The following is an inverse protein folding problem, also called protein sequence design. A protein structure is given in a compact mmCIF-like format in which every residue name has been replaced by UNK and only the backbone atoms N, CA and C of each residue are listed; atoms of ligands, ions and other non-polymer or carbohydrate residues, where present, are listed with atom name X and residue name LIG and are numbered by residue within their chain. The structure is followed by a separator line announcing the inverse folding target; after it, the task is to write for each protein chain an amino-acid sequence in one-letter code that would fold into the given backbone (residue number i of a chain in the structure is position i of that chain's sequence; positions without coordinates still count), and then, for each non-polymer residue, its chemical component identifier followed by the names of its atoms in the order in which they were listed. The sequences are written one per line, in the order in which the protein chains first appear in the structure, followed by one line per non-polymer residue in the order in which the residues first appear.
data_IF_819393838784
#
_entry.id   IF_819393838784
#
_cell.length_a   1.000
_cell.length_b   1.000
_cell.length_c   1.000
_cell.angle_alpha   90.00
_cell.angle_beta   90.00
_cell.angle_gamma   90.00
#
_symmetry.space_group_name_H-M   'P 1'
#
loop_
_entity.id
_entity.type
_entity.pdbx_description
1 polymer ?
#
# COMPACT_ATOMS: atom_id res chain seq x y z
N UNK A 1 13.15 -9.07 -17.17
CA UNK A 1 11.62 -8.64 -16.74
C UNK A 1 12.47 -7.55 -15.58
N UNK A 2 11.58 -6.40 -15.38
CA UNK A 2 11.87 -5.83 -14.37
C UNK A 2 11.44 -6.00 -12.97
N UNK A 3 12.03 -6.41 -11.53
CA UNK A 3 11.40 -6.50 -10.49
C UNK A 3 10.14 -5.86 -10.48
N UNK A 4 9.14 -6.41 -9.86
CA UNK A 4 8.12 -5.37 -9.26
C UNK A 4 8.15 -5.05 -7.95
N UNK A 5 7.83 -3.95 -7.66
CA UNK A 5 8.25 -3.55 -5.81
C UNK A 5 6.78 -4.09 -5.21
N UNK A 6 7.18 -4.68 -4.09
CA UNK A 6 6.48 -5.71 -3.07
C UNK A 6 6.01 -3.96 -1.67
N UNK A 7 4.60 -4.47 -1.67
CA UNK A 7 4.67 -4.11 -0.23
C UNK A 7 3.50 -4.17 0.38
N UNK A 8 3.86 -4.73 1.33
CA UNK A 8 2.86 -5.67 2.70
C UNK A 8 2.30 -4.88 3.50
N UNK A 9 1.15 -5.13 3.40
CA UNK A 9 -0.11 -3.52 4.36
C UNK A 9 -0.78 -4.82 5.14
N UNK A 10 -0.98 -3.97 6.30
CA UNK A 10 -1.91 -4.41 7.72
C UNK A 10 -0.60 -5.16 8.80
N UNK A 11 0.36 -4.63 8.96
CA UNK A 11 1.20 -4.91 10.07
C UNK A 11 0.74 -4.32 11.12
N UNK A 12 0.38 -5.52 12.07
CA UNK A 12 -0.20 -4.82 13.19
C UNK A 12 -0.54 -5.61 14.53
N UNK A 13 1.52 -6.17 14.05
CA UNK A 13 1.92 -6.21 15.68
C UNK A 13 3.74 -6.52 15.38
N UNK A 14 4.26 -6.46 16.49
CA UNK A 14 5.77 -6.89 16.77
C UNK A 14 6.45 -7.88 15.78
N UNK A 15 5.17 -9.35 15.87
CA UNK A 15 5.53 -10.26 15.45
C UNK A 15 5.58 -10.07 13.53
N UNK A 16 4.55 -9.63 13.43
CA UNK A 16 4.62 -9.06 12.18
C UNK A 16 5.18 -8.30 11.38
N UNK A 17 6.25 -7.57 11.86
CA UNK A 17 6.73 -6.67 11.82
C UNK A 17 8.00 -7.24 11.33
N UNK A 18 8.87 -7.91 12.14
CA UNK A 18 9.88 -9.39 12.17
C UNK A 18 9.72 -10.31 11.46
N UNK A 19 8.87 -10.59 10.68
CA UNK A 19 8.28 -11.51 9.87
C UNK A 19 8.41 -10.87 8.29
N UNK A 20 8.32 -9.49 8.56
CA UNK A 20 7.87 -8.80 7.26
C UNK A 20 9.39 -7.77 7.02
N UNK A 21 9.66 -7.47 8.17
CA UNK A 21 11.64 -6.85 7.79
C UNK A 21 12.11 -7.41 7.56
N UNK A 22 12.09 -9.42 7.49
CA UNK A 22 13.17 -10.42 6.71
C UNK A 22 12.36 -10.95 5.36
N UNK A 23 11.60 -9.93 5.04
CA UNK A 23 11.43 -10.40 3.40
C UNK A 23 12.03 -9.33 2.66
N UNK A 24 11.84 -9.74 0.84
CA UNK A 24 12.00 -9.24 0.27
C UNK A 24 11.18 -7.79 -0.34
N UNK A 25 10.18 -7.41 0.30
CA UNK A 25 9.20 -6.53 0.33
C UNK A 25 10.19 -5.03 0.02
N UNK A 26 9.73 -4.41 -0.40
CA UNK A 26 10.29 -3.00 -0.64
C UNK A 26 9.59 -2.12 0.50
N UNK A 27 8.50 -1.85 0.74
CA UNK A 27 7.36 -1.35 1.52
C UNK A 27 6.85 -1.90 2.63
N UNK A 28 6.32 -1.50 3.78
CA UNK A 28 5.77 -1.86 4.97
C UNK A 28 4.83 -1.28 5.41
N UNK A 29 3.57 -1.64 5.56
CA UNK A 29 2.24 -0.66 5.83
C UNK A 29 1.53 -1.37 7.45
N UNK A 30 1.20 0.82 7.61
CA UNK A 30 0.66 0.42 8.98
C UNK A 30 -0.28 0.93 8.84
N UNK A 31 -1.92 0.52 9.36
CA UNK A 31 -2.95 0.97 9.08
C UNK A 31 -3.51 1.67 10.24
N UNK A 32 -3.53 3.03 10.47
CA UNK A 32 -3.75 4.23 11.23
C UNK A 32 -5.45 4.54 11.22
N UNK A 33 -6.23 3.88 10.35
CA UNK A 33 -7.68 4.06 10.14
C UNK A 33 -8.12 2.61 10.66
N UNK A 34 -9.41 3.03 10.95
CA UNK A 34 -10.54 2.18 11.86
C UNK A 34 -10.40 0.78 10.66
N UNK A 35 -10.02 -0.01 11.51
CA UNK A 35 -9.60 -1.75 10.90
C UNK A 35 -9.24 -2.73 11.83
N UNK A 36 -9.63 -3.72 11.88
CA UNK A 36 -9.11 -5.16 12.22
C UNK A 36 -7.49 -5.50 12.38
N UNK A 37 -6.76 -4.40 11.73
CA UNK A 37 -5.60 -4.54 11.65
C UNK A 37 -4.85 -2.48 11.95
N UNK A 38 -5.77 -1.89 12.76
CA UNK A 38 -5.61 -0.88 13.31
C UNK A 38 -4.24 -0.76 14.25
N UNK A 39 -3.45 0.22 14.34
CA UNK A 39 -2.31 0.08 14.80
C UNK A 39 -2.14 1.50 15.95
N UNK A 40 -1.84 1.30 16.43
CA UNK A 40 -1.17 3.08 17.54
C UNK A 40 -0.01 3.74 17.12
N UNK A 41 -0.09 4.69 16.75
CA UNK A 41 1.42 5.56 16.76
C UNK A 41 2.88 5.20 17.47
N UNK A 42 1.77 5.08 18.88
CA UNK A 42 3.32 4.93 20.33
C UNK A 42 3.71 3.47 20.21
N UNK A 43 2.47 2.46 19.23
CA UNK A 43 3.18 0.95 19.36
C UNK A 43 4.19 1.06 18.77
N UNK A 44 3.40 1.02 16.98
CA UNK A 44 4.73 1.44 15.72
C UNK A 44 5.71 2.04 15.79
N UNK A 45 5.89 2.84 16.49
CA UNK A 45 7.18 3.96 16.89
C UNK A 45 8.58 3.10 17.90
N UNK A 46 7.41 1.70 19.17
CA UNK A 46 8.14 1.04 19.61
C UNK A 46 8.91 0.30 18.99
N UNK A 47 7.88 -0.50 18.37
CA UNK A 47 8.32 -1.62 17.26
C UNK A 47 9.28 -1.47 16.65
N UNK A 48 9.42 -0.55 15.65
CA UNK A 48 10.42 0.30 14.70
C UNK A 48 11.84 -0.02 15.15
N UNK A 49 11.87 0.67 16.67
CA UNK A 49 13.11 0.61 17.68
C UNK A 49 13.79 -1.01 17.74
N UNK A 50 12.76 -1.85 17.61
CA UNK A 50 13.40 -2.95 17.81
C UNK A 50 13.46 -4.20 16.49
N UNK A 51 13.39 -3.68 15.43
CA UNK A 51 13.62 -4.34 14.07
C UNK A 51 14.71 -3.44 13.21
N UNK A 52 15.56 -4.77 12.66
CA UNK A 52 16.49 -3.51 11.47
C UNK A 52 15.22 -3.58 10.19
N UNK A 53 15.18 -2.17 9.94
CA UNK A 53 14.81 -1.34 8.88
C UNK A 53 15.43 -0.70 7.90
N UNK A 54 16.81 -0.44 7.88
CA UNK A 54 17.31 -0.02 6.89
C UNK A 54 17.21 -0.23 5.59
N UNK A 55 16.50 -1.24 4.86
CA UNK A 55 16.00 -0.89 3.45
C UNK A 55 14.46 -2.03 3.33
N UNK A 56 13.75 -0.44 4.38
CA UNK A 56 12.51 -0.88 4.04
C UNK A 56 12.02 0.67 4.51
N UNK A 57 10.86 0.73 3.20
CA UNK A 57 10.06 2.24 3.19
C UNK A 57 8.97 1.77 4.32
N UNK A 58 8.70 2.56 5.10
CA UNK A 58 7.33 2.72 6.04
C UNK A 58 6.00 3.67 5.41
N UNK A 59 4.92 2.75 5.39
CA UNK A 59 3.78 3.28 4.97
C UNK A 59 2.88 3.07 5.88
N UNK A 60 2.08 4.58 6.31
CA UNK A 60 1.53 4.91 7.21
C UNK A 60 0.20 4.98 6.24
N UNK A 61 -1.01 4.48 6.86
CA UNK A 61 -2.65 4.26 5.65
C UNK A 61 -3.57 5.06 6.61
N UNK A 62 -3.90 5.90 5.97
CA UNK A 62 -5.39 6.44 6.81
C UNK A 62 -6.11 7.06 5.81
N UNK A 63 -6.92 6.95 6.74
CA UNK A 63 -8.87 7.49 5.63
C UNK A 63 -9.65 8.44 6.57
N UNK A 64 -9.49 9.40 5.02
CA UNK A 64 -10.36 10.94 5.77
C UNK A 64 -10.02 11.11 6.80
N UNK A 65 -8.76 11.51 7.55
CA UNK A 65 -8.08 11.71 8.52
C UNK A 65 -7.86 13.49 7.98
N UNK A 66 -7.45 14.34 9.70
CA UNK A 66 -7.36 15.44 9.14
C UNK A 66 -5.68 15.55 8.48
N UNK A 67 -5.16 16.50 7.93
CA UNK A 67 -3.70 16.56 7.75
C UNK A 67 -2.84 16.99 9.22
N UNK A 68 -3.60 17.75 9.71
CA UNK A 68 -2.84 18.19 11.23
C UNK A 68 -2.73 16.34 12.25
N UNK A 69 -3.78 15.47 11.98
CA UNK A 69 -3.72 14.30 12.80
C UNK A 69 -2.53 13.60 12.53
N UNK A 70 -2.01 13.51 10.71
CA UNK A 70 -1.20 12.50 9.70
C UNK A 70 -0.17 13.46 10.16
N UNK A 71 0.20 14.49 10.01
CA UNK A 71 1.52 15.85 10.47
C UNK A 71 1.86 14.69 11.59
N UNK A 72 1.01 14.94 12.61
CA UNK A 72 1.46 14.61 14.00
C UNK A 72 1.43 13.15 14.27
N UNK A 73 1.24 12.30 13.40
CA UNK A 73 1.46 10.65 13.38
C UNK A 73 2.83 10.52 12.69
N UNK A 74 3.45 11.42 11.89
CA UNK A 74 4.52 11.54 10.68
C UNK A 74 5.61 12.02 12.12
N UNK A 75 5.10 12.69 12.92
CA UNK A 75 6.53 13.17 14.00
C UNK A 75 6.40 11.88 15.12
N UNK A 76 5.73 10.96 15.20
CA UNK A 76 5.89 9.43 16.09
C UNK A 76 6.45 8.35 15.50
N UNK A 77 5.96 8.52 14.39
CA UNK A 77 6.69 7.18 13.34
C UNK A 77 7.27 7.52 12.36
N UNK A 78 8.80 7.14 11.96
CA UNK A 78 9.33 7.56 10.37
C UNK A 78 8.66 6.90 9.64
N UNK A 79 7.70 7.50 9.06
CA UNK A 79 7.01 7.29 7.82
C UNK A 79 7.70 7.87 6.88
N UNK A 80 7.95 7.10 5.56
CA UNK A 80 8.52 7.78 4.09
C UNK A 80 7.42 8.17 3.53
N UNK A 81 5.81 7.31 3.51
CA UNK A 81 4.94 7.34 2.39
C UNK A 81 3.83 7.39 3.19
N UNK A 82 3.00 8.36 3.01
CA UNK A 82 1.56 8.56 3.51
C UNK A 82 0.59 7.79 2.22
N UNK A 83 -0.26 6.97 3.27
CA UNK A 83 -1.23 6.49 1.92
C UNK A 83 -2.53 7.01 2.34
N UNK A 84 -3.21 7.79 1.78
CA UNK A 84 -4.56 8.36 1.49
C UNK A 84 -5.16 7.49 0.94
N UNK A 85 -6.56 6.43 2.03
CA UNK A 85 -7.76 5.51 0.81
C UNK A 85 -8.65 5.93 1.01
N UNK A 86 -9.08 7.35 1.67
CA UNK A 86 -10.34 7.40 1.67
C UNK A 86 -10.83 7.86 0.48
N UNK A 87 -11.83 9.39 0.87
CA UNK A 87 -12.03 10.19 0.15
C UNK A 87 -11.77 11.72 -0.17
N UNK A 88 -10.14 11.83 -0.20
CA UNK A 88 -9.77 12.69 0.68
C UNK A 88 -9.39 13.65 -0.47
N UNK A 89 -9.48 15.20 -0.91
CA UNK A 89 -9.79 16.16 -2.09
C UNK A 89 -8.22 16.40 -2.53
N UNK A 90 -8.42 17.62 -3.24
CA UNK A 90 -7.45 17.74 -4.30
C UNK A 90 -6.64 18.69 -2.52
N UNK A 91 -7.33 18.94 -2.20
CA UNK A 91 -7.37 20.61 -1.20
C UNK A 91 -7.13 19.69 -0.03
N UNK A 92 -7.10 18.76 0.40
CA UNK A 92 -6.42 18.08 1.52
C UNK A 92 -5.65 17.10 1.10
N UNK A 93 -5.29 16.88 0.21
CA UNK A 93 -3.65 17.08 -0.41
C UNK A 93 -2.60 17.68 -0.27
N UNK A 94 -3.12 18.80 -0.91
CA UNK A 94 -2.40 20.12 -0.81
C UNK A 94 -2.19 20.68 0.30
N UNK A 95 -2.75 20.67 1.49
CA UNK A 95 -2.61 21.26 2.48
C UNK A 95 -1.81 19.66 3.32
N UNK A 96 -1.91 18.70 3.02
CA UNK A 96 -1.16 17.91 3.84
C UNK A 96 0.52 17.67 3.51
N UNK A 97 1.02 17.89 1.69
CA UNK A 97 1.83 18.39 1.25
C UNK A 97 2.55 19.19 1.96
N UNK A 98 2.26 20.30 2.60
CA UNK A 98 3.03 21.54 3.06
C UNK A 98 3.56 21.13 4.95
N UNK A 99 2.74 20.18 4.93
CA UNK A 99 2.90 20.23 6.38
C UNK A 99 3.73 18.58 6.79
N UNK A 100 4.65 18.00 5.79
CA UNK A 100 5.18 16.88 5.30
C UNK A 100 6.53 16.80 4.54
N UNK A 101 7.27 16.33 4.21
CA UNK A 101 8.45 15.66 3.17
C UNK A 101 8.18 13.97 2.83
N UNK A 102 7.11 13.69 3.79
CA UNK A 102 6.43 12.35 2.93
C UNK A 102 5.93 12.07 1.50
N UNK A 103 6.18 11.22 0.69
CA UNK A 103 5.82 10.75 -0.26
C UNK A 103 3.93 10.27 -0.02
N UNK A 104 3.48 11.17 -0.80
CA UNK A 104 2.20 11.13 -0.84
C UNK A 104 1.36 10.08 -1.99
N UNK A 105 0.58 9.08 -1.46
CA UNK A 105 0.12 7.93 -2.18
C UNK A 105 -1.61 8.64 -2.24
N UNK A 106 -2.25 8.04 -3.08
CA UNK A 106 -3.58 7.74 -3.20
C UNK A 106 -4.19 6.16 -3.36
N UNK A 107 -4.70 5.93 -2.84
CA UNK A 107 -5.70 4.60 -2.62
C UNK A 107 -6.92 4.56 -4.00
N UNK A 108 -6.95 4.27 -4.94
CA UNK A 108 -8.49 4.24 -5.85
C UNK A 108 -9.32 3.27 -6.16
N UNK A 109 -10.38 2.69 -6.14
CA UNK A 109 -11.09 1.61 -7.05
C UNK A 109 -10.57 1.28 -7.96
N UNK A 110 -10.28 0.22 -8.18
CA UNK A 110 -10.79 -0.09 -9.75
C UNK A 110 -12.30 -0.11 -10.17
N UNK A 111 -12.46 0.90 -11.51
CA UNK A 111 -13.99 1.40 -11.45
C UNK A 111 -13.62 1.77 -12.80
N UNK A 112 -14.77 2.55 -13.70
CA UNK A 112 -14.86 2.81 -15.08
C UNK A 112 -14.03 4.46 -15.40
N UNK A 113 -14.07 5.13 -13.59
CA UNK A 113 -13.82 6.24 -13.79
C UNK A 113 -12.53 6.40 -13.24
N UNK A 114 -11.41 5.57 -12.64
CA UNK A 114 -10.43 5.39 -12.41
C UNK A 114 -9.57 6.46 -13.11
N UNK A 115 -9.00 6.35 -14.14
CA UNK A 115 -8.03 6.66 -14.81
C UNK A 115 -8.74 8.10 -15.41
N UNK A 116 -9.65 8.55 -15.40
CA UNK A 116 -10.30 10.03 -14.87
C UNK A 116 -9.81 10.62 -14.03
N UNK A 117 -9.92 9.99 -12.90
CA UNK A 117 -9.66 10.36 -11.14
C UNK A 117 -7.89 10.07 -11.25
N UNK A 118 -6.93 9.30 -11.90
CA UNK A 118 -5.62 9.53 -11.83
C UNK A 118 -4.87 10.54 -12.51
N UNK A 119 -5.98 11.05 -14.06
CA UNK A 119 -5.39 12.39 -14.36
C UNK A 119 -5.77 13.49 -13.57
N UNK A 120 -6.74 13.79 -13.01
CA UNK A 120 -7.01 14.78 -11.99
C UNK A 120 -6.32 14.84 -10.95
N UNK A 121 -5.29 13.82 -10.50
CA UNK A 121 -4.92 13.99 -9.13
C UNK A 121 -3.14 13.81 -9.02
N UNK A 122 -2.89 13.48 -10.52
CA UNK A 122 -1.45 13.14 -11.07
C UNK A 122 -0.31 14.16 -10.55
N UNK A 123 -0.94 14.98 -10.77
CA UNK A 123 0.17 16.38 -10.18
C UNK A 123 0.05 16.83 -8.88
N UNK A 124 -0.51 16.03 -8.38
CA UNK A 124 -0.79 16.25 -6.66
C UNK A 124 -0.42 15.34 -6.26
N UNK A 125 -0.15 14.04 -6.15
CA UNK A 125 0.76 12.84 -5.36
C UNK A 125 1.61 12.19 -6.29
N UNK A 126 2.83 11.57 -5.35
CA UNK A 126 3.67 10.75 -5.68
C UNK A 126 3.37 9.38 -6.70
N UNK A 127 2.55 8.31 -6.28
CA UNK A 127 1.84 7.12 -6.61
C UNK A 127 0.38 7.23 -6.20
N UNK A 128 0.40 6.00 -7.06
CA UNK A 128 -1.49 5.57 -6.96
C UNK A 128 -1.79 4.08 -6.49
N UNK A 129 -2.26 3.55 -5.45
CA UNK A 129 -2.65 2.32 -5.04
C UNK A 129 -3.91 1.63 -6.18
N UNK A 130 -3.98 0.69 -6.95
CA UNK A 130 -5.20 0.50 -7.72
C UNK A 130 -5.70 -0.94 -6.69
N UNK A 131 -6.89 -0.26 -5.71
CA UNK A 131 -7.78 -2.06 -4.95
C UNK A 131 -8.41 -2.42 -5.57
N UNK A 132 -9.13 -3.05 -5.46
CA UNK A 132 -10.04 -4.46 -5.81
C UNK A 132 -11.58 -3.84 -5.47
N UNK A 133 -11.57 -2.74 -4.47
CA UNK A 133 -12.64 -2.69 -3.65
C UNK A 133 -14.02 -2.67 -4.90
N UNK A 134 -14.78 -3.39 -4.21
CA UNK A 134 -16.37 -3.84 -4.13
C UNK A 134 -16.98 -2.58 -3.68
N UNK A 135 -18.09 -2.04 -3.77
CA UNK A 135 -19.07 -1.13 -3.15
C UNK A 135 -19.05 -1.49 -1.77
N UNK A 136 -19.06 -0.07 -1.26
CA UNK A 136 -19.17 -0.40 0.41
C UNK A 136 -17.94 -0.89 1.47
N UNK A 137 -17.10 -1.71 1.06
CA UNK A 137 -16.17 -2.59 1.60
C UNK A 137 -14.81 -2.14 0.61
N UNK A 138 -14.14 -0.60 1.72
CA UNK A 138 -12.81 -0.72 1.55
C UNK A 138 -11.63 -2.05 1.87
N UNK A 139 -11.11 -2.17 0.75
CA UNK A 139 -10.12 -3.33 1.49
C UNK A 139 -10.89 -4.87 2.12
N UNK A 140 -9.61 -5.65 1.48
CA UNK A 140 -9.91 -6.67 2.11
C UNK A 140 -11.02 -7.89 1.68
N UNK A 141 -11.66 -7.64 0.64
CA UNK A 141 -12.57 -8.79 0.20
C UNK A 141 -12.20 -9.88 0.22
N UNK A 142 -10.80 -10.15 -0.45
CA UNK A 142 -9.96 -11.08 -0.94
C UNK A 142 -10.26 -11.22 -2.16
N UNK A 143 -11.48 -10.94 -3.35
CA UNK A 143 -11.50 -10.76 -4.73
C UNK A 143 -10.61 -10.05 -5.41
N UNK A 144 -10.27 -10.17 -6.52
CA UNK A 144 -9.13 -9.74 -7.40
C UNK A 144 -10.02 -8.80 -8.36
N UNK A 145 -10.12 -8.03 -9.30
CA UNK A 145 -10.19 -7.43 -10.08
C UNK A 145 -9.88 -7.76 -11.49
N UNK A 146 -10.41 -7.47 -12.72
CA UNK A 146 -9.80 -7.97 -13.94
C UNK A 146 -8.74 -7.50 -14.24
N UNK A 147 -7.20 -7.92 -14.23
CA UNK A 147 -5.97 -7.39 -14.29
C UNK A 147 -6.16 -7.03 -15.66
N UNK A 148 -6.41 -7.42 -16.34
CA UNK A 148 -6.49 -6.71 -18.03
C UNK A 148 -6.06 -5.23 -18.46
N UNK A 149 -6.94 -4.69 -16.85
CA UNK A 149 -7.20 -3.25 -17.22
C UNK A 149 -5.71 -2.44 -16.36
N UNK A 150 -4.67 -3.52 -16.10
CA UNK A 150 -3.28 -2.78 -15.35
C UNK A 150 -2.31 -2.01 -16.49
N UNK A 151 -2.60 -2.55 -17.99
CA UNK A 151 -1.35 -1.43 -18.78
C UNK A 151 -2.32 -0.38 -18.85
N UNK A 152 -3.26 -0.18 -18.84
CA UNK A 152 -3.80 1.08 -18.72
C UNK A 152 -3.57 2.10 -17.59
N UNK A 153 -3.39 1.72 -16.46
CA UNK A 153 -3.11 2.36 -14.94
C UNK A 153 -1.71 2.59 -14.67
N UNK A 154 -0.56 1.64 -15.52
CA UNK A 154 0.91 1.67 -15.47
C UNK A 154 1.10 2.47 -16.57
N UNK A 155 0.36 2.78 -17.63
CA UNK A 155 0.61 3.88 -19.29
C UNK A 155 0.71 5.64 -18.20
N UNK A 156 -0.98 5.43 -17.48
CA UNK A 156 -1.16 6.84 -16.89
C UNK A 156 -0.36 7.41 -16.09
N UNK A 157 0.08 6.29 -15.18
CA UNK A 157 1.11 6.64 -13.52
C UNK A 157 2.16 7.11 -14.25
N UNK A 158 3.06 6.04 -15.49
CA UNK A 158 4.23 6.39 -16.27
C UNK A 158 4.77 7.73 -16.98
N UNK A 159 3.56 8.55 -17.54
CA UNK A 159 3.38 10.06 -17.97
C UNK A 159 4.30 10.87 -17.26
N UNK A 160 4.05 10.84 -15.84
CA UNK A 160 4.50 11.87 -15.00
C UNK A 160 5.38 11.08 -13.64
N UNK A 161 6.11 10.19 -14.31
CA UNK A 161 7.06 9.51 -13.66
C UNK A 161 6.24 8.92 -12.14
N UNK A 162 4.88 8.33 -11.75
CA UNK A 162 4.23 8.39 -10.25
C UNK A 162 4.29 6.80 -10.13
N UNK A 163 4.67 6.39 -9.12
CA UNK A 163 4.60 5.04 -8.38
C UNK A 163 3.28 4.41 -8.52
N UNK A 164 3.08 3.39 -8.74
CA UNK A 164 2.01 2.59 -8.91
C UNK A 164 2.09 0.88 -8.54
N UNK A 165 0.79 0.75 -7.55
CA UNK A 165 0.86 -0.38 -6.80
C UNK A 165 -0.72 -1.21 -7.50
N UNK A 166 -0.65 -2.52 -7.54
CA UNK A 166 -1.83 -3.28 -7.46
C UNK A 166 -2.29 -4.00 -7.01
N UNK A 167 -3.10 -3.66 -5.73
CA UNK A 167 -3.86 -4.15 -4.53
C UNK A 167 -5.42 -5.00 -4.72
N UNK A 168 -5.64 -5.89 -3.94
CA UNK A 168 -6.75 -6.13 -3.74
C UNK A 168 -6.99 -7.69 -4.34
N UNK A 169 -7.20 -8.31 -3.48
CA UNK A 169 -7.20 -9.95 -3.72
C UNK A 169 -6.10 -10.98 -3.99
N UNK A 170 -4.68 -10.15 -4.14
CA UNK A 170 -3.62 -10.48 -4.93
C UNK A 170 -3.11 -11.73 -3.51
N UNK A 171 -2.61 -12.97 -4.01
CA UNK A 171 -1.97 -13.75 -2.95
C UNK A 171 -1.14 -14.75 -3.71
N UNK A 172 -0.38 -15.88 -3.04
CA UNK A 172 0.50 -16.57 -3.45
C UNK A 172 -0.10 -17.73 -4.70
N UNK A 173 -1.36 -17.69 -4.99
CA UNK A 173 -2.10 -18.83 -5.82
C UNK A 173 -2.55 -18.49 -7.17
N UNK A 174 -2.37 -16.96 -7.15
CA UNK A 174 -3.09 -15.98 -8.36
C UNK A 174 -1.69 -15.30 -9.00
N UNK A 175 -0.59 -14.49 -8.16
CA UNK A 175 0.32 -13.85 -8.52
C UNK A 175 0.45 -13.70 -9.80
N UNK A 176 1.15 -14.99 -10.23
CA UNK A 176 1.37 -15.16 -11.71
C UNK A 176 0.63 -14.85 -12.95
N UNK A 177 -0.78 -14.76 -12.54
CA UNK A 177 -1.60 -13.84 -13.80
C UNK A 177 -1.51 -12.81 -13.21
N UNK A 178 -1.18 -12.56 -12.10
CA UNK A 178 -1.06 -10.62 -12.06
C UNK A 178 0.14 -10.14 -13.16
N UNK A 179 1.26 -11.06 -12.75
CA UNK A 179 2.67 -10.84 -13.73
C UNK A 179 2.86 -10.97 -14.66
N UNK A 180 1.55 -11.38 -15.56
CA UNK A 180 1.53 -11.69 -16.99
C UNK A 180 1.11 -9.94 -17.90
N UNK A 181 1.20 -9.23 -16.72
CA UNK A 181 0.52 -7.44 -17.07
C UNK A 181 1.65 -6.61 -16.13
N UNK A 182 2.67 -7.42 -15.80
CA UNK A 182 4.01 -6.57 -15.61
C UNK A 182 3.77 -5.46 -14.76
N UNK A 183 3.13 -5.61 -13.29
CA UNK A 183 2.74 -4.45 -12.58
C UNK A 183 4.32 -4.12 -11.82
N UNK A 184 4.08 -2.52 -12.26
CA UNK A 184 5.41 -1.64 -11.67
C UNK A 184 5.48 -2.13 -9.82
N UNK A 185 4.20 -2.56 -9.43
CA UNK A 185 4.48 -2.75 -7.52
C UNK A 185 2.97 -3.64 -7.54
N UNK A 186 3.16 -4.50 -6.69
CA UNK A 186 2.09 -5.06 -5.81
C UNK A 186 1.62 -5.46 -4.60
N UNK A 187 0.68 -5.00 -3.95
CA UNK A 187 0.57 -4.75 -2.59
C UNK A 187 -0.46 -5.72 -2.21
N UNK A 188 -0.38 -5.99 -0.96
CA UNK A 188 -0.70 -7.44 -0.58
C UNK A 188 -1.37 -7.35 1.41
N UNK A 189 -2.34 -7.45 1.47
CA UNK A 189 -2.76 -7.75 2.96
C UNK A 189 -3.26 -8.95 3.28
N UNK A 190 -3.89 -9.34 3.19
CA UNK A 190 -4.57 -10.77 3.86
C UNK A 190 -3.80 -12.39 2.84
N UNK A 191 -3.63 -11.72 1.38
CA UNK A 191 -2.76 -12.58 0.84
C UNK A 191 -2.02 -13.58 1.49
N UNK A 192 -1.17 -12.86 2.21
CA UNK A 192 0.32 -13.45 3.46
C UNK A 192 0.18 -13.39 4.55
N UNK A 193 -1.34 -13.91 5.07
CA UNK A 193 -1.87 -13.96 6.55
C UNK A 193 -2.39 -15.56 6.57
N UNK A 194 -2.04 -16.19 8.00
CA UNK A 194 -2.68 -17.32 8.39
C UNK A 194 -2.70 -17.35 9.67
N UNK A 195 -4.25 -17.07 10.13
CA UNK A 195 -4.90 -16.66 11.16
C UNK A 195 -5.27 -15.52 11.51
N UNK A 196 -4.97 -14.52 11.08
CA UNK A 196 -5.11 -13.10 11.18
C UNK A 196 -3.21 -12.69 11.40
N UNK A 197 -2.65 -13.07 11.45
CA UNK A 197 -1.14 -12.80 11.45
C UNK A 197 -0.52 -13.27 10.20
N UNK A 198 0.62 -12.43 9.86
CA UNK A 198 1.19 -12.43 8.57
C UNK A 198 2.19 -14.00 8.97
N UNK A 199 2.28 -14.65 7.59
CA UNK A 199 2.88 -15.88 8.14
C UNK A 199 4.06 -15.98 6.93
N UNK A 200 4.89 -15.84 7.50
CA UNK A 200 6.75 -16.41 6.79
C UNK A 200 6.43 -17.33 5.56
N UNK A 201 5.81 -18.73 6.02
CA UNK A 201 5.33 -19.54 4.95
C UNK A 201 4.48 -19.10 3.59
N UNK A 202 4.07 -18.02 4.06
CA UNK A 202 3.24 -17.57 2.51
C UNK A 202 3.70 -16.66 1.65
N UNK A 203 4.40 -15.32 2.75
CA UNK A 203 5.20 -14.58 2.24
C UNK A 203 6.83 -15.23 1.27
N UNK A 204 7.14 -16.42 1.96
CA UNK A 204 8.36 -17.12 1.06
C UNK A 204 7.66 -17.84 -0.13
N UNK A 205 6.50 -18.86 0.09
CA UNK A 205 5.91 -18.45 -1.13
C UNK A 205 5.25 -18.13 -2.11
N UNK A 206 4.90 -16.50 -1.88
CA UNK A 206 4.52 -15.88 -2.71
C UNK A 206 5.77 -15.15 -3.31
N UNK A 207 7.32 -14.44 -2.34
CA UNK A 207 8.33 -14.07 -3.44
C UNK A 207 9.33 -15.23 -4.24
N UNK A 208 9.06 -16.72 -3.72
CA UNK A 208 9.19 -17.28 -4.80
C UNK A 208 8.58 -17.37 -6.27
N UNK A 209 7.27 -16.86 -6.16
CA UNK A 209 6.69 -17.09 -7.36
C UNK A 209 6.43 -15.69 -8.00
N UNK A 210 7.15 -14.51 -7.59
CA UNK A 210 7.08 -13.35 -7.88
C UNK A 210 8.68 -13.29 -8.80
N UNK A 211 9.79 -14.19 -8.30
CA UNK A 211 11.23 -13.80 -8.57
C UNK A 211 11.91 -15.05 -8.96
N UNK A 212 10.86 -16.33 -9.11
CA UNK A 212 11.93 -17.81 -10.04
C UNK A 212 10.82 -17.43 -11.17
#
# INVERSE_FOLDING_TARGET
MIRPNLKYCGIHSLHDLKVTACSLADYLGFIFAESKRSVHPLDVNRWCKQVDLVDKKLVGVFVNESAATIAETVKTVPLDVIQLHGDETIEDIKQLSVMTDCEIWKALPHESGTIHTMNNLISTVDGFIIDSSVHGVRGGSGIAFSWEHVPFYKETAAKEGKRLFIAGGVHPQNVTNLLKWQPPGIDLASGIEEKGQKSERLISLFEERVFM
#
